data_IF_685130456640
#
_entry.id   IF_685130456640
#
_cell.length_a   1.000
_cell.length_b   1.000
_cell.length_c   1.000
_cell.angle_alpha   90.00
_cell.angle_beta   90.00
_cell.angle_gamma   90.00
#
_symmetry.space_group_name_H-M   'P 1'
#
loop_
_entity.id
_entity.type
_entity.pdbx_description
1 polymer ?
#
# COMPACT_ATOMS: atom_id res chain seq x y z
N UNK A 1 -7.25 -17.56 2.72
CA UNK A 1 -7.40 -16.46 2.09
C UNK A 1 -6.03 -15.25 2.10
N UNK A 2 -5.21 -15.46 0.61
CA UNK A 2 -4.08 -15.02 1.28
C UNK A 2 -4.34 -13.34 1.33
N UNK A 3 -5.05 -12.71 0.61
CA UNK A 3 -5.32 -11.27 0.53
C UNK A 3 -5.38 -10.62 2.43
N UNK A 4 -6.56 -11.25 3.16
CA UNK A 4 -6.98 -11.68 4.52
C UNK A 4 -5.89 -11.66 5.59
N UNK A 5 -4.94 -12.32 5.70
CA UNK A 5 -3.55 -12.48 6.10
C UNK A 5 -2.55 -11.39 6.11
N UNK A 6 -2.36 -10.55 4.43
CA UNK A 6 -1.37 -9.34 4.50
C UNK A 6 -2.27 -8.77 4.91
N UNK A 7 -4.01 -8.56 5.00
CA UNK A 7 -4.48 -7.18 5.57
C UNK A 7 -4.20 -7.56 7.06
N UNK A 8 -4.41 -8.31 7.52
CA UNK A 8 -4.23 -8.40 8.66
C UNK A 8 -2.78 -7.95 9.27
N UNK A 9 -1.78 -8.50 8.40
CA UNK A 9 -0.52 -7.82 8.70
C UNK A 9 -0.10 -6.56 8.95
N UNK A 10 -0.93 -5.83 7.89
CA UNK A 10 -1.18 -4.87 7.36
C UNK A 10 -1.22 -3.16 8.18
N UNK A 11 -2.44 -4.10 9.23
CA UNK A 11 -3.18 -3.33 10.18
C UNK A 11 -2.67 -3.67 11.38
N UNK A 12 -1.93 -4.40 11.57
CA UNK A 12 -0.74 -4.50 12.73
C UNK A 12 0.32 -3.85 12.41
N UNK A 13 0.73 -4.03 11.67
CA UNK A 13 2.41 -2.87 11.00
C UNK A 13 1.71 -1.65 11.30
N UNK A 14 0.68 -0.76 10.81
CA UNK A 14 0.04 0.37 10.69
C UNK A 14 -0.03 0.94 12.19
N UNK A 15 -0.61 -0.03 13.17
CA UNK A 15 -1.06 0.40 14.30
C UNK A 15 0.10 0.26 15.57
N UNK A 16 1.44 -0.60 15.01
CA UNK A 16 2.72 -0.50 15.68
C UNK A 16 3.17 0.49 15.24
N UNK A 17 3.25 1.15 13.94
CA UNK A 17 3.79 2.99 13.51
C UNK A 17 3.27 3.77 13.80
N UNK A 18 2.09 4.01 14.41
CA UNK A 18 0.68 4.86 14.78
C UNK A 18 1.25 5.29 15.98
N UNK A 19 1.27 4.10 16.77
CA UNK A 19 1.37 4.12 18.46
C UNK A 19 2.95 3.84 19.24
N UNK A 20 3.92 3.72 18.33
CA UNK A 20 5.23 3.31 18.50
C UNK A 20 6.29 4.37 18.43
N UNK A 21 7.42 4.36 19.00
CA UNK A 21 8.53 4.91 19.39
C UNK A 21 9.31 4.84 18.35
N UNK A 22 9.32 3.53 17.37
CA UNK A 22 10.10 3.91 15.81
C UNK A 22 9.24 3.73 14.62
N UNK A 23 8.22 4.36 14.31
CA UNK A 23 7.35 4.84 13.61
C UNK A 23 7.85 4.62 12.05
N UNK A 24 9.11 4.70 11.37
CA UNK A 24 9.78 4.41 10.23
C UNK A 24 9.13 2.90 9.65
N UNK A 25 10.01 2.08 10.36
CA UNK A 25 9.87 0.48 9.71
C UNK A 25 8.73 0.08 9.83
N UNK A 26 7.76 -0.09 10.87
CA UNK A 26 6.21 0.05 10.84
C UNK A 26 5.29 0.51 9.92
N UNK A 27 5.78 1.99 9.56
CA UNK A 27 5.16 2.37 8.20
C UNK A 27 5.61 1.79 6.66
N UNK A 28 7.06 1.71 6.62
CA UNK A 28 7.49 1.05 5.38
C UNK A 28 6.68 -0.05 5.43
N UNK A 29 6.82 -1.18 6.25
CA UNK A 29 6.16 -2.66 5.95
C UNK A 29 4.37 -2.24 5.80
N UNK A 30 3.74 -1.19 6.55
CA UNK A 30 2.12 -0.98 6.89
C UNK A 30 1.89 -0.71 5.03
N UNK A 31 3.03 0.03 4.54
CA UNK A 31 2.75 0.97 3.17
C UNK A 31 2.99 0.03 1.98
N UNK A 32 3.89 -0.74 2.29
CA UNK A 32 3.92 -2.22 1.52
C UNK A 32 2.85 -3.15 1.21
N UNK A 33 2.15 -3.40 2.54
CA UNK A 33 1.52 -4.40 2.72
C UNK A 33 0.20 -4.05 2.43
N UNK A 34 -0.47 -2.73 2.19
CA UNK A 34 -1.66 -2.15 1.72
C UNK A 34 -1.45 -2.61 0.08
N UNK A 35 0.00 -2.26 -0.68
CA UNK A 35 -0.02 -2.75 -2.35
C UNK A 35 -0.47 -4.05 -2.44
N UNK A 36 0.29 -4.87 -1.64
CA UNK A 36 0.14 -6.66 -1.83
C UNK A 36 -1.46 -7.06 -1.16
N UNK A 37 -2.05 -6.48 -0.20
CA UNK A 37 -3.15 -6.82 0.73
C UNK A 37 -4.17 -6.48 -0.92
N UNK A 38 -4.28 -5.50 -1.70
CA UNK A 38 -5.11 -5.12 -2.78
C UNK A 38 -4.64 -5.80 -3.66
N UNK A 39 -3.47 -5.92 -4.07
CA UNK A 39 -3.09 -7.08 -5.56
C UNK A 39 -3.85 -8.41 -4.96
N UNK A 40 -3.60 -8.69 -3.93
CA UNK A 40 -3.99 -9.88 -3.93
C UNK A 40 -5.51 -10.48 -3.54
N UNK A 41 -6.08 -9.30 -3.43
CA UNK A 41 -7.49 -9.01 -3.10
C UNK A 41 -8.20 -8.92 -4.83
N UNK A 42 -7.72 -8.04 -5.31
CA UNK A 42 -7.67 -7.86 -6.99
C UNK A 42 -7.59 -9.15 -7.47
N UNK A 43 -6.59 -10.07 -7.31
CA UNK A 43 -6.26 -11.29 -7.67
C UNK A 43 -7.47 -12.50 -7.75
N UNK A 44 -7.69 -12.11 -5.96
CA UNK A 44 -9.39 -13.17 -5.70
C UNK A 44 -10.66 -12.87 -6.51
N UNK A 45 -10.79 -11.24 -6.76
CA UNK A 45 -11.79 -10.99 -7.39
C UNK A 45 -12.12 -11.36 -8.58
N UNK A 46 -10.48 -10.83 -9.69
CA UNK A 46 -10.67 -11.33 -10.58
C UNK A 46 -10.64 -12.82 -11.29
N UNK A 47 -10.52 -13.68 -10.15
CA UNK A 47 -10.80 -15.47 -10.11
C UNK A 47 -12.10 -15.94 -10.09
N UNK A 48 -12.62 -14.62 -9.48
CA UNK A 48 -13.84 -15.40 -9.18
C UNK A 48 -15.08 -14.65 -9.84
N UNK A 49 -14.84 -13.42 -10.41
CA UNK A 49 -15.54 -12.59 -11.32
C UNK A 49 -15.39 -13.00 -12.88
N UNK A 50 -13.92 -13.09 -13.24
CA UNK A 50 -13.95 -13.41 -14.51
C UNK A 50 -14.15 -14.34 -15.45
N UNK A 51 -15.07 -14.33 -16.94
CA UNK A 51 -15.98 -15.53 -16.90
C UNK A 51 -14.87 -16.25 -18.29
N UNK A 52 -13.63 -15.46 -18.43
CA UNK A 52 -12.28 -16.15 -19.00
C UNK A 52 -11.15 -17.03 -18.39
N UNK A 53 -10.41 -17.31 -19.03
CA UNK A 53 -9.17 -17.85 -18.38
C UNK A 53 -8.54 -16.92 -18.07
N UNK A 54 -8.60 -16.65 -16.60
CA UNK A 54 -8.25 -15.95 -15.27
C UNK A 54 -7.15 -15.53 -14.52
N UNK A 55 -6.09 -16.96 -15.23
CA UNK A 55 -4.75 -17.27 -15.06
C UNK A 55 -3.85 -16.35 -15.40
N UNK A 56 -4.21 -16.68 -16.97
CA UNK A 56 -3.80 -15.60 -17.69
C UNK A 56 -3.70 -14.03 -18.03
N UNK A 57 -5.16 -14.08 -17.54
CA UNK A 57 -5.26 -12.36 -17.46
C UNK A 57 -4.44 -12.07 -16.22
N UNK A 58 -4.61 -12.63 -14.84
CA UNK A 58 -3.88 -12.05 -13.65
C UNK A 58 -2.73 -12.14 -13.91
N UNK A 59 -1.75 -13.19 -14.95
CA UNK A 59 -0.46 -13.22 -15.02
C UNK A 59 -0.16 -11.75 -15.77
N UNK A 60 -0.75 -11.68 -16.78
CA UNK A 60 0.01 -10.42 -17.70
C UNK A 60 -0.72 -9.05 -17.58
N UNK A 61 -1.57 -8.94 -16.07
CA UNK A 61 -2.16 -7.31 -16.22
C UNK A 61 -1.25 -6.87 -14.80
N UNK A 62 -1.85 -5.45 -15.04
CA UNK A 62 -1.21 -4.40 -13.93
C UNK A 62 -2.32 -4.22 -13.01
N UNK A 63 -2.31 -4.04 -11.81
CA UNK A 63 -3.15 -3.85 -10.93
C UNK A 63 -4.25 -3.29 -11.19
N UNK A 64 -4.20 -1.99 -12.42
CA UNK A 64 -4.84 -0.73 -12.76
C UNK A 64 -5.92 -1.74 -13.84
N UNK A 65 -5.29 -2.62 -14.52
CA UNK A 65 -5.63 -3.10 -15.44
C UNK A 65 -6.94 -4.44 -14.92
N UNK A 66 -6.01 -4.73 -13.93
CA UNK A 66 -7.38 -5.85 -13.03
C UNK A 66 -8.73 -4.98 -12.58
N UNK A 67 -8.42 -3.66 -11.72
CA UNK A 67 -9.81 -2.68 -11.23
C UNK A 67 -10.51 -2.09 -12.81
N UNK A 68 -9.99 -1.82 -13.78
CA UNK A 68 -10.84 -1.19 -14.77
C UNK A 68 -11.52 -2.88 -15.08
N UNK A 69 -11.17 -3.62 -14.79
CA UNK A 69 -11.57 -5.08 -15.83
C UNK A 69 -12.85 -5.49 -14.96
N UNK A 70 -12.91 -5.39 -13.13
CA UNK A 70 -13.74 -5.64 -12.27
C UNK A 70 -14.90 -4.74 -12.39
N UNK A 71 -14.70 -3.19 -12.49
CA UNK A 71 -15.26 -2.12 -12.80
C UNK A 71 -16.42 -2.45 -13.78
N UNK A 72 -16.08 -2.61 -15.23
CA UNK A 72 -16.60 -3.81 -16.26
C UNK A 72 -17.81 -4.53 -16.23
N UNK A 73 -17.14 -5.85 -15.22
CA UNK A 73 -17.29 -6.78 -15.20
C UNK A 73 -18.66 -6.68 -14.18
N UNK A 74 -18.59 -6.13 -13.21
CA UNK A 74 -19.26 -5.85 -11.84
C UNK A 74 -19.97 -4.37 -11.99
N UNK A 75 -20.15 -3.59 -13.15
CA UNK A 75 -21.03 -2.65 -13.17
C UNK A 75 -20.80 -1.23 -12.51
N UNK A 76 -19.37 -1.10 -11.96
CA UNK A 76 -19.58 -0.03 -10.98
C UNK A 76 -18.20 0.81 -11.48
N UNK A 77 -18.28 2.10 -11.05
CA UNK A 77 -17.33 3.13 -11.31
C UNK A 77 -16.47 3.46 -10.67
N UNK A 78 -15.35 3.80 -11.11
CA UNK A 78 -14.47 4.32 -10.30
C UNK A 78 -13.76 5.80 -10.65
N UNK A 79 -14.37 6.63 -9.79
CA UNK A 79 -13.55 8.60 -9.86
C UNK A 79 -11.89 8.08 -9.56
N UNK A 80 -10.97 7.80 -10.00
CA UNK A 80 -9.66 7.81 -10.42
C UNK A 80 -8.67 9.64 -9.91
N UNK A 81 -9.76 10.50 -9.95
CA UNK A 81 -8.99 11.56 -9.35
C UNK A 81 -9.52 11.90 -8.15
N UNK A 82 -10.43 11.03 -7.32
CA UNK A 82 -11.00 10.97 -5.68
C UNK A 82 -10.21 10.24 -4.92
N UNK A 83 -10.60 10.27 -3.64
CA UNK A 83 -9.66 9.02 -2.78
C UNK A 83 -11.34 8.55 -2.78
N UNK A 84 -11.28 6.97 -2.34
CA UNK A 84 -9.98 6.22 -2.29
C UNK A 84 -9.43 6.25 -4.00
N UNK A 85 -10.09 6.12 -4.59
CA UNK A 85 -9.45 5.67 -6.04
C UNK A 85 -7.88 6.24 -6.67
N UNK A 86 -7.85 7.51 -6.05
CA UNK A 86 -6.43 8.56 -6.32
C UNK A 86 -5.50 7.50 -5.75
N UNK A 87 -5.61 7.51 -4.91
CA UNK A 87 -4.58 6.75 -3.78
C UNK A 87 -4.43 5.23 -4.09
N UNK A 88 -4.95 4.75 -5.09
CA UNK A 88 -4.19 3.20 -5.50
C UNK A 88 -3.27 3.44 -6.81
N UNK A 89 -2.86 4.47 -7.70
CA UNK A 89 -1.75 4.37 -7.73
C UNK A 89 -0.20 4.94 -7.21
N UNK A 90 -1.11 6.12 -6.62
CA UNK A 90 0.12 6.18 -5.43
C UNK A 90 0.69 4.97 -4.64
N UNK A 91 0.03 3.53 -4.25
CA UNK A 91 0.54 2.88 -3.33
C UNK A 91 1.28 1.75 -4.20
N UNK A 92 0.61 1.93 -5.60
CA UNK A 92 1.32 1.07 -6.84
C UNK A 92 3.16 1.54 -6.76
N UNK A 93 2.88 2.60 -6.90
CA UNK A 93 3.87 3.60 -7.38
C UNK A 93 5.13 3.40 -6.24
N UNK A 94 4.52 3.54 -5.46
CA UNK A 94 5.18 3.50 -3.72
C UNK A 94 5.93 1.81 -3.66
N UNK A 95 5.35 0.97 -4.03
CA UNK A 95 5.73 -0.71 -4.20
C UNK A 95 6.81 -0.44 -5.33
N UNK A 96 6.55 -0.33 -6.52
CA UNK A 96 7.54 -0.28 -7.61
C UNK A 96 8.99 0.63 -7.35
N UNK A 97 8.72 1.85 -6.74
CA UNK A 97 9.97 2.75 -6.80
C UNK A 97 10.64 1.90 -5.79
N UNK A 98 10.42 0.88 -4.66
CA UNK A 98 11.05 0.01 -4.10
C UNK A 98 11.44 -1.23 -4.68
N UNK A 99 10.82 -2.36 -4.94
CA UNK A 99 10.83 -3.26 -5.50
C UNK A 99 12.16 -3.16 -6.63
N UNK A 100 12.03 -2.31 -7.64
CA UNK A 100 12.65 -1.83 -8.59
C UNK A 100 13.71 -0.84 -8.75
N UNK A 101 14.17 -1.01 -7.49
CA UNK A 101 14.75 0.31 -6.42
C UNK A 101 16.08 0.18 -7.57
N UNK A 102 16.55 1.12 -8.20
CA UNK A 102 17.94 1.11 -9.22
C UNK A 102 18.75 1.79 -8.13
N UNK A 103 20.02 1.77 -8.15
CA UNK A 103 21.32 2.37 -7.73
C UNK A 103 21.04 4.18 -8.32
N UNK A 104 20.88 4.79 -7.99
CA UNK A 104 20.33 6.04 -8.04
C UNK A 104 21.78 7.20 -7.76
N UNK A 105 22.28 8.03 -8.90
CA UNK A 105 23.10 8.84 -8.46
C UNK A 105 22.13 10.15 -7.50
N UNK A 106 22.41 10.31 -6.20
CA UNK A 106 22.17 11.23 -5.38
C UNK A 106 23.00 13.07 -5.71
N UNK A 107 22.45 13.70 -6.57
CA UNK A 107 23.69 15.04 -6.39
C UNK A 107 22.93 16.20 -5.55
N UNK A 108 23.07 16.54 -4.53
CA UNK A 108 22.12 17.43 -3.92
C UNK A 108 23.72 18.70 -3.95
N UNK A 109 23.76 20.11 -4.55
CA UNK A 109 24.52 20.86 -4.35
C UNK A 109 23.95 22.16 -3.02
N UNK A 110 24.53 21.70 -2.16
CA UNK A 110 23.94 22.75 -1.00
C UNK A 110 25.36 23.34 -0.48
N UNK A 111 25.44 24.64 -0.53
CA UNK A 111 26.34 26.10 -0.31
C UNK A 111 26.29 25.78 1.53
N UNK A 112 26.90 25.16 1.79
CA UNK A 112 27.12 25.52 3.24
C UNK A 112 27.92 26.44 3.66
N UNK A 113 28.47 26.74 4.64
CA UNK A 113 29.45 28.21 5.05
C UNK A 113 30.15 26.59 5.30
N UNK A 114 31.34 27.47 5.30
CA UNK A 114 32.72 26.32 6.15
C UNK A 114 32.96 26.37 7.16
N UNK A 115 32.81 27.50 7.63
CA UNK A 115 32.31 27.88 9.77
C UNK A 115 31.71 26.60 10.25
N UNK A 116 30.38 27.04 9.34
CA UNK A 116 29.21 25.77 10.07
C UNK A 116 29.76 24.51 9.64
N UNK A 117 30.20 23.96 8.85
CA UNK A 117 30.96 22.47 8.16
C UNK A 117 32.01 22.14 9.55
N UNK A 118 32.66 22.81 9.46
CA UNK A 118 33.68 22.95 11.05
C UNK A 118 33.42 22.85 12.09
N UNK A 119 32.01 23.78 12.96
CA UNK A 119 31.38 23.39 13.78
C UNK A 119 30.32 22.55 14.25
N UNK A 120 30.06 21.83 12.97
CA UNK A 120 29.17 20.72 13.40
C UNK A 120 29.34 19.34 13.77
N UNK A 121 29.32 18.80 14.79
CA UNK A 121 29.00 17.68 15.00
C UNK A 121 28.58 16.38 13.77
N UNK A 122 27.76 17.09 13.03
CA UNK A 122 26.92 16.04 12.49
C UNK A 122 26.85 16.73 10.97
N UNK A 123 27.24 15.46 9.89
CA UNK A 123 27.31 15.45 8.84
C UNK A 123 26.02 16.15 8.22
N UNK A 124 25.71 16.82 7.35
CA UNK A 124 24.45 17.21 6.56
C UNK A 124 23.79 16.23 6.04
N UNK A 125 22.39 15.87 6.29
CA UNK A 125 21.50 14.68 6.22
C UNK A 125 21.48 14.29 4.40
N UNK A 126 21.77 13.14 4.44
CA UNK A 126 21.85 12.70 2.75
C UNK A 126 20.70 12.83 2.30
N UNK A 127 20.78 13.44 1.29
CA UNK A 127 19.89 13.27 0.04
C UNK A 127 19.02 12.00 0.20
N UNK A 128 17.66 12.26 0.32
CA UNK A 128 16.79 11.15 0.55
C UNK A 128 16.06 10.97 -1.07
N UNK A 129 16.11 9.29 -1.61
CA UNK A 129 15.16 8.92 -2.65
C UNK A 129 14.16 9.43 -2.80
N UNK A 130 13.38 9.00 -4.04
CA UNK A 130 12.27 9.40 -3.94
C UNK A 130 11.16 8.42 -3.08
N UNK A 131 10.87 7.10 -3.06
CA UNK A 131 10.47 6.42 -1.92
C UNK A 131 10.49 6.94 -0.42
N UNK A 132 11.78 7.40 0.04
CA UNK A 132 12.47 7.68 1.55
C UNK A 132 11.33 9.00 1.54
N UNK A 133 11.10 10.00 0.23
CA UNK A 133 10.74 10.96 0.60
C UNK A 133 9.01 10.89 0.42
N UNK A 134 8.86 9.80 0.23
CA UNK A 134 7.18 9.46 0.12
C UNK A 134 6.80 8.62 1.27
N UNK A 135 7.81 8.25 2.36
CA UNK A 135 7.58 7.27 3.30
C UNK A 135 7.31 8.18 4.86
N UNK A 136 6.19 8.74 4.90
CA UNK A 136 5.78 10.02 6.12
C UNK A 136 4.30 9.04 6.30
N UNK A 137 4.44 9.73 7.94
CA UNK A 137 3.38 9.15 8.78
C UNK A 137 1.93 9.32 8.00
N UNK A 138 2.13 10.70 7.13
CA UNK A 138 0.57 11.07 6.94
C UNK A 138 0.59 9.91 5.29
N UNK A 139 1.14 9.73 4.69
CA UNK A 139 1.34 9.14 3.75
C UNK A 139 0.90 7.51 4.03
N UNK A 140 1.34 6.64 5.07
CA UNK A 140 0.98 5.67 5.83
C UNK A 140 -0.40 5.65 6.12
N UNK A 141 -0.75 6.86 6.69
CA UNK A 141 -2.48 6.79 7.52
C UNK A 141 -2.73 6.84 6.07
N UNK A 142 -2.95 7.58 5.03
CA UNK A 142 -3.74 7.88 3.68
C UNK A 142 -3.56 6.52 3.02
N UNK A 143 -2.49 5.78 2.42
CA UNK A 143 -2.19 4.44 2.39
C UNK A 143 -3.53 3.55 2.57
N UNK A 144 -3.22 3.06 4.25
CA UNK A 144 -4.17 2.52 5.40
C UNK A 144 -5.68 2.38 4.75
N UNK A 145 -5.89 3.85 5.28
CA UNK A 145 -7.23 4.61 5.32
C UNK A 145 -8.22 4.06 3.75
N UNK A 146 -7.33 4.56 2.61
CA UNK A 146 -7.96 4.51 1.31
C UNK A 146 -8.19 2.82 0.74
N UNK A 147 -7.14 2.33 1.09
CA UNK A 147 -6.67 0.62 0.60
C UNK A 147 -7.94 -0.12 1.78
N UNK A 148 -8.37 0.57 2.73
CA UNK A 148 -9.48 -0.27 3.76
C UNK A 148 -10.46 0.32 2.94
N UNK A 149 -10.93 1.74 2.23
CA UNK A 149 -12.03 2.06 1.85
C UNK A 149 -12.34 1.13 0.52
N UNK A 150 -11.07 1.22 -0.01
CA UNK A 150 -11.10 0.16 -1.40
C UNK A 150 -11.51 -0.95 -1.01
N UNK A 151 -10.87 -1.84 -0.23
CA UNK A 151 -11.41 -3.40 -0.37
C UNK A 151 -12.67 -3.12 0.13
N UNK A 152 -13.14 -2.63 1.01
CA UNK A 152 -14.52 -2.74 1.92
C UNK A 152 -15.42 -2.06 0.59
N UNK A 153 -15.16 -1.56 -0.18
CA UNK A 153 -16.07 -1.09 -1.70
C UNK A 153 -16.06 -2.14 -2.53
N UNK A 154 -15.14 -2.57 -2.81
CA UNK A 154 -14.55 -3.11 -4.03
C UNK A 154 -15.57 -4.93 -3.44
N UNK A 155 -15.38 -5.03 -2.25
CA UNK A 155 -16.34 -6.21 -1.71
C UNK A 155 -17.86 -6.26 -1.88
N UNK A 156 -18.11 -5.15 -1.35
CA UNK A 156 -19.73 -4.58 -1.39
C UNK A 156 -19.94 -5.02 -2.80
N UNK A 157 -19.12 -4.35 -3.77
CA UNK A 157 -19.83 -4.72 -5.61
C UNK A 157 -19.55 -5.65 -6.08
N UNK A 158 -19.02 -6.43 -5.44
CA UNK A 158 -18.99 -7.90 -5.42
C UNK A 158 -20.07 -9.15 -4.91
N UNK A 159 -20.84 -8.37 -4.00
CA UNK A 159 -22.26 -9.43 -3.74
C UNK A 159 -21.92 -10.25 -2.12
N UNK A 160 -20.11 -9.94 -1.76
CA UNK A 160 -20.03 -10.70 -0.63
C UNK A 160 -20.24 -10.06 0.63
N UNK A 161 -21.17 -9.40 0.71
CA UNK A 161 -21.84 -8.64 2.13
C UNK A 161 -21.18 -6.71 2.38
N UNK A 162 -21.40 -6.44 3.51
CA UNK A 162 -20.59 -5.31 3.73
C UNK A 162 -19.17 -4.87 5.09
N UNK A 163 -19.12 -6.71 5.37
CA UNK A 163 -17.54 -6.19 5.73
C UNK A 163 -16.73 -7.54 5.51
N UNK A 164 -15.69 -6.74 4.80
CA UNK A 164 -14.94 -7.75 4.70
C UNK A 164 -13.83 -8.39 5.60
N UNK A 165 -13.95 -7.63 6.62
CA UNK A 165 -12.71 -7.67 7.75
C UNK A 165 -13.31 -8.16 8.66
N UNK A 166 -14.21 -8.94 8.99
CA UNK A 166 -15.13 -9.68 10.47
C UNK A 166 -14.31 -10.63 10.19
N UNK A 167 -13.83 -11.59 9.01
CA UNK A 167 -12.78 -13.03 9.66
C UNK A 167 -11.34 -12.22 9.50
N UNK A 168 -10.76 -11.36 9.46
CA UNK A 168 -9.22 -10.93 9.97
C UNK A 168 -9.56 -10.06 11.26
N UNK A 169 -10.39 -9.98 12.05
CA UNK A 169 -10.75 -9.54 13.41
C UNK A 169 -10.68 -10.81 14.27
N UNK A 170 -11.38 -11.60 13.45
CA UNK A 170 -11.57 -12.98 14.14
C UNK A 170 -10.08 -13.86 14.74
N UNK A 171 -9.61 -13.85 13.64
CA UNK A 171 -7.92 -14.43 13.42
C UNK A 171 -6.92 -13.61 14.47
N UNK A 172 -7.20 -12.68 14.50
CA UNK A 172 -6.13 -11.69 15.47
C UNK A 172 -6.23 -11.67 16.86
N UNK A 173 -7.39 -12.12 17.25
CA UNK A 173 -7.75 -12.37 18.57
C UNK A 173 -7.27 -13.37 19.29
N UNK A 174 -6.45 -14.69 18.17
CA UNK A 174 -6.81 -16.19 18.75
C UNK A 174 -4.92 -15.96 18.69
N UNK A 175 -4.13 -15.33 17.95
CA UNK A 175 -2.96 -14.92 17.85
C UNK A 175 -1.90 -14.52 19.63
N UNK A 176 -3.07 -13.76 20.07
CA UNK A 176 -2.49 -13.21 21.45
C UNK A 176 -2.64 -13.69 22.38
N UNK A 177 -2.60 -15.09 22.65
CA UNK A 177 -2.26 -16.08 23.79
C UNK A 177 -1.36 -17.51 23.69
N UNK A 178 -0.19 -16.68 22.86
CA UNK A 178 1.10 -17.33 23.14
C UNK A 178 1.96 -16.97 23.77
#
# INVERSE_FOLDING_TARGET
NPWVLLWSRCAWAYKQGSEGIEQGPYHLFSMLLCAFSLEAFLNHLIRINFPGNWEDFERKSSPEEKLDKLSEILGFNTDKGKRPFQTFKHVFDFRNDIVHAKTVKLEETSTFPIDKFLQADELPPLPLTKWETTLTTKNATRFFEDSQKMIAFLYKESGFGDDPFEEVYSRTTFEGNL
#
